data_IF_983304745011
#
_entry.id   IF_983304745011
#
_cell.length_a   1.000
_cell.length_b   1.000
_cell.length_c   1.000
_cell.angle_alpha   90.00
_cell.angle_beta   90.00
_cell.angle_gamma   90.00
#
_symmetry.space_group_name_H-M   'P 1'
#
loop_
_entity.id
_entity.type
_entity.pdbx_description
1 polymer ?
#
# COMPACT_ATOMS: atom_id res chain seq x y z
N UNK A 1 -15.55 0.53 -34.22
CA UNK A 1 -15.79 0.01 -32.81
C UNK A 1 -14.92 -0.10 -32.40
N UNK A 2 -14.09 0.85 -31.60
CA UNK A 2 -13.13 0.75 -30.76
C UNK A 2 -12.71 0.16 -29.09
N UNK A 3 -12.27 -1.19 -28.75
CA UNK A 3 -12.98 -0.80 -27.57
C UNK A 3 -11.65 -0.19 -26.56
N UNK A 4 -11.67 0.35 -25.51
CA UNK A 4 -10.65 1.01 -24.89
C UNK A 4 -10.20 -0.16 -23.86
N UNK A 5 -9.03 -0.51 -23.83
CA UNK A 5 -8.66 -1.85 -23.12
C UNK A 5 -9.18 -1.78 -21.60
N UNK A 6 -9.10 -2.39 -20.93
CA UNK A 6 -9.50 -2.38 -19.44
C UNK A 6 -8.34 -2.16 -18.70
N UNK A 7 -8.22 -0.75 -18.37
CA UNK A 7 -6.82 -0.76 -17.25
C UNK A 7 -6.82 -1.04 -16.00
N UNK A 8 -6.19 -2.64 -16.25
CA UNK A 8 -5.78 -3.58 -14.98
C UNK A 8 -5.23 -2.68 -13.95
N UNK A 9 -6.19 -1.90 -12.81
CA UNK A 9 -5.58 -1.07 -12.21
C UNK A 9 -5.47 -1.95 -10.79
N UNK A 10 -4.30 -1.84 -10.43
CA UNK A 10 -4.07 -3.14 -8.66
C UNK A 10 -4.26 -2.13 -8.06
N UNK A 11 -4.88 -2.28 -6.81
CA UNK A 11 -5.05 -1.67 -5.01
C UNK A 11 -3.93 -2.19 -4.58
N UNK A 12 -3.41 -1.40 -4.05
CA UNK A 12 -2.48 -1.98 -2.77
C UNK A 12 -2.60 -1.14 -1.24
N UNK A 13 -3.24 -1.99 -0.76
CA UNK A 13 -3.46 -1.72 0.66
C UNK A 13 -2.37 -1.65 1.45
N UNK A 14 -1.78 -0.54 2.48
CA UNK A 14 -0.87 -0.67 3.06
C UNK A 14 -1.42 0.28 4.48
N UNK A 15 -0.52 0.05 5.73
CA UNK A 15 -0.27 0.57 6.94
C UNK A 15 -0.20 2.37 6.13
N UNK A 16 -0.96 3.24 7.53
CA UNK A 16 -0.79 4.23 7.40
C UNK A 16 0.61 5.23 8.08
N UNK A 17 1.40 4.52 8.54
CA UNK A 17 3.10 4.50 9.14
C UNK A 17 3.63 5.06 8.11
N UNK A 18 4.87 6.22 8.28
CA UNK A 18 5.43 6.46 7.31
C UNK A 18 6.21 5.72 6.32
N UNK A 19 6.67 4.59 6.93
CA UNK A 19 7.51 3.56 6.42
C UNK A 19 6.84 2.71 6.12
N UNK A 20 5.55 2.35 6.59
CA UNK A 20 4.98 0.85 5.44
C UNK A 20 4.86 1.62 4.16
N UNK A 21 4.43 3.13 4.12
CA UNK A 21 4.36 3.80 2.94
C UNK A 21 5.32 3.77 1.98
N UNK A 22 6.66 3.86 2.71
CA UNK A 22 8.01 3.96 2.17
C UNK A 22 8.50 3.07 1.45
N UNK A 23 8.17 1.53 2.16
CA UNK A 23 8.63 0.19 1.81
C UNK A 23 7.51 0.21 0.37
N UNK A 24 6.14 0.86 0.54
CA UNK A 24 5.37 0.11 -0.39
C UNK A 24 5.68 0.95 -1.70
N UNK A 25 5.99 2.34 -2.10
CA UNK A 25 6.18 2.60 -2.76
C UNK A 25 7.50 2.80 -3.69
N UNK A 26 8.31 2.01 -2.80
CA UNK A 26 10.17 1.17 -3.22
C UNK A 26 9.72 0.29 -4.04
N UNK A 27 8.50 -1.08 -3.54
CA UNK A 27 7.92 -2.47 -4.43
C UNK A 27 7.41 -1.56 -5.57
N UNK A 28 6.38 -0.57 -5.73
CA UNK A 28 5.67 -0.20 -6.84
C UNK A 28 6.62 0.34 -7.58
N UNK A 29 7.86 1.37 -7.29
CA UNK A 29 8.68 1.61 -8.33
C UNK A 29 10.05 1.05 -8.94
N UNK A 30 10.17 -0.35 -8.35
CA UNK A 30 10.77 -2.19 -9.12
C UNK A 30 9.47 -2.35 -9.98
N UNK A 31 7.98 -2.24 -9.66
CA UNK A 31 7.30 -3.08 -10.42
C UNK A 31 6.93 -2.39 -11.52
N UNK A 32 6.83 -0.80 -11.59
CA UNK A 32 6.85 -0.18 -12.62
C UNK A 32 8.00 0.03 -13.78
N UNK A 33 8.91 -0.32 -12.99
CA UNK A 33 10.58 -1.07 -14.36
C UNK A 33 9.81 -2.29 -15.14
N UNK A 34 9.63 -3.19 -14.77
CA UNK A 34 8.95 -4.71 -15.27
C UNK A 34 7.75 -4.54 -16.03
N UNK A 35 6.75 -3.90 -15.11
CA UNK A 35 5.44 -3.71 -15.61
C UNK A 35 4.91 -2.21 -15.80
N UNK A 36 5.30 -0.86 -17.37
CA UNK A 36 4.81 0.09 -17.07
C UNK A 36 3.40 0.07 -17.54
N UNK A 37 2.65 -0.79 -18.10
CA UNK A 37 1.46 -0.61 -18.27
C UNK A 37 0.46 -0.97 -17.42
N UNK A 38 0.69 -1.10 -15.85
CA UNK A 38 -0.13 -1.50 -15.10
C UNK A 38 -0.26 -0.10 -14.48
N UNK A 39 -1.10 -0.22 -13.90
CA UNK A 39 -2.01 1.50 -12.89
C UNK A 39 -1.70 0.57 -11.03
N UNK A 40 -1.30 1.71 -10.89
CA UNK A 40 -0.90 1.09 -9.03
C UNK A 40 -2.06 2.33 -8.14
N UNK A 41 -2.30 1.88 -7.34
CA UNK A 41 -3.33 2.67 -6.66
C UNK A 41 -3.09 2.01 -4.91
N UNK A 42 -2.52 3.35 -4.26
CA UNK A 42 -1.89 3.18 -2.52
C UNK A 42 -3.63 3.16 -1.75
N UNK A 43 -3.49 2.38 -1.14
CA UNK A 43 -4.95 2.53 -0.32
C UNK A 43 -4.33 2.64 1.14
N UNK A 44 -4.27 3.65 2.08
CA UNK A 44 -3.63 3.71 3.42
C UNK A 44 -4.94 2.84 4.29
N UNK A 45 -4.44 2.36 5.32
CA UNK A 45 -4.92 1.14 6.01
C UNK A 45 -5.00 2.20 7.37
N UNK A 46 -5.33 2.15 8.06
CA UNK A 46 -5.66 2.62 9.48
C UNK A 46 -6.10 1.17 10.63
N UNK A 47 -4.38 0.61 10.91
CA UNK A 47 -4.35 -0.20 12.01
C UNK A 47 -4.60 0.30 13.64
N UNK A 48 -5.20 -0.67 14.02
CA UNK A 48 -5.71 -0.19 15.76
C UNK A 48 -4.07 0.00 16.29
N UNK A 49 -2.82 -0.78 15.80
CA UNK A 49 -1.81 -0.60 16.23
C UNK A 49 -0.84 1.00 15.93
N UNK A 50 -1.32 1.45 14.63
CA UNK A 50 -1.43 3.23 14.44
C UNK A 50 -2.09 3.87 15.62
N UNK A 51 -2.95 3.70 16.42
CA UNK A 51 -3.92 4.32 17.32
C UNK A 51 -3.15 4.43 18.35
N UNK A 52 -2.56 3.32 18.62
CA UNK A 52 -1.73 2.75 20.19
C UNK A 52 -0.58 2.97 20.28
N UNK A 53 0.08 4.49 20.11
CA UNK A 53 1.95 5.17 20.18
C UNK A 53 2.20 4.53 21.88
N UNK A 54 1.16 4.94 22.75
CA UNK A 54 1.80 5.19 24.27
C UNK A 54 1.32 3.93 25.01
N UNK A 55 1.16 2.82 23.87
CA UNK A 55 0.82 1.36 24.44
C UNK A 55 2.26 0.37 24.11
N UNK A 56 3.31 -0.06 25.25
CA UNK A 56 4.31 -1.24 24.89
C UNK A 56 4.29 -1.60 24.10
N UNK A 57 4.69 -2.21 23.32
CA UNK A 57 4.25 -3.25 21.94
C UNK A 57 3.78 -4.41 23.03
N UNK A 58 4.58 -4.85 24.43
CA UNK A 58 4.37 -6.58 25.41
C UNK A 58 2.72 -5.92 25.78
N UNK A 59 2.45 -5.07 25.23
CA UNK A 59 1.31 -5.01 26.29
C UNK A 59 -0.31 -4.73 24.98
N UNK A 60 -0.09 -5.13 23.87
CA UNK A 60 -0.70 -5.12 22.66
C UNK A 60 -1.19 -6.34 22.23
N UNK A 61 -2.25 -7.48 22.53
CA UNK A 61 -2.75 -8.60 22.45
C UNK A 61 -3.37 -9.49 23.27
N UNK A 62 -4.75 -9.45 23.51
CA UNK A 62 -5.22 -10.12 24.02
C UNK A 62 -6.78 -10.72 23.39
#
# INVERSE_FOLDING_TARGET
MSYAPLRLKYIIGTRESQLALIQTESVIAQLRTFYPHIEYEIIKIKTAGDKNLLTPLANIGD
#
